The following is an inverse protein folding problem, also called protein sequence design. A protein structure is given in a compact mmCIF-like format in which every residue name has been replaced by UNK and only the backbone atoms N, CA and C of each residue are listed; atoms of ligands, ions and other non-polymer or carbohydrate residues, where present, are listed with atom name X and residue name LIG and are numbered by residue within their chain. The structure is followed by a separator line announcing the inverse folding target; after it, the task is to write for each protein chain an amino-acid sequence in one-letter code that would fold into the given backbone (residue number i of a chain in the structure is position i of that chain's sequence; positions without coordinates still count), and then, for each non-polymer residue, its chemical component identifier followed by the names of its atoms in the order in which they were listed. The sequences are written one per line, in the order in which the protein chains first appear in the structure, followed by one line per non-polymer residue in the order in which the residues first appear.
data_IF_000351875033
#
_entry.id   IF_000351875033
#
_cell.length_a   1.000
_cell.length_b   1.000
_cell.length_c   1.000
_cell.angle_alpha   90.00
_cell.angle_beta   90.00
_cell.angle_gamma   90.00
#
_symmetry.space_group_name_H-M   'P 1'
#
loop_
_entity.id
_entity.type
_entity.pdbx_description
1 polymer ?
#
# COMPACT_ATOMS: atom_id res chain seq x y z
N UNK A 1 4.86 -19.69 -0.75
CA UNK A 1 5.40 -19.81 0.22
C UNK A 1 5.84 -21.10 1.15
N UNK A 2 4.46 -21.47 1.63
CA UNK A 2 3.40 -22.08 2.74
C UNK A 2 4.21 -24.36 2.06
N UNK A 3 4.24 -24.22 0.81
CA UNK A 3 4.78 -25.21 -0.08
C UNK A 3 6.12 -25.50 -0.30
N UNK A 4 7.09 -24.94 0.40
CA UNK A 4 8.89 -24.52 0.10
C UNK A 4 8.84 -24.07 -0.89
N UNK A 5 8.45 -24.27 -2.01
CA UNK A 5 8.54 -23.41 -3.52
C UNK A 5 9.46 -21.66 -3.50
N UNK A 6 9.14 -21.07 -2.78
CA UNK A 6 9.08 -19.53 -2.58
C UNK A 6 9.70 -19.60 -1.02
N UNK A 7 11.54 -19.24 -0.77
CA UNK A 7 11.58 -19.08 0.26
C UNK A 7 11.64 -17.73 0.92
N UNK A 8 11.33 -16.68 0.27
CA UNK A 8 11.10 -15.31 0.62
C UNK A 8 10.22 -14.39 -0.29
N UNK A 9 9.10 -13.48 0.19
CA UNK A 9 7.96 -12.86 -0.25
C UNK A 9 8.24 -11.42 0.18
N UNK A 10 7.52 -10.76 -0.34
CA UNK A 10 6.75 -9.26 0.02
C UNK A 10 5.57 -9.35 0.02
N UNK A 11 4.19 -9.17 0.60
CA UNK A 11 3.22 -9.57 0.82
C UNK A 11 1.96 -8.54 1.35
N UNK A 12 1.15 -8.34 1.12
CA UNK A 12 -0.06 -7.37 2.04
C UNK A 12 -0.23 -8.20 3.30
N UNK A 13 -0.39 -7.13 4.38
CA UNK A 13 -0.55 -7.76 5.62
C UNK A 13 -1.84 -8.90 5.67
N UNK A 14 -2.95 -8.21 4.91
CA UNK A 14 -4.15 -8.96 5.13
C UNK A 14 -4.01 -10.58 4.54
N UNK A 15 -3.16 -10.63 3.76
CA UNK A 15 -2.74 -11.82 3.01
C UNK A 15 -2.27 -12.95 3.70
N UNK A 16 -0.95 -12.32 5.22
CA UNK A 16 -0.60 -13.16 5.55
C UNK A 16 -0.23 -13.18 7.17
N UNK A 17 -1.02 -12.30 7.75
CA UNK A 17 -1.47 -12.05 8.92
C UNK A 17 -1.57 -13.37 9.82
N UNK A 18 -2.69 -14.34 9.40
CA UNK A 18 -3.13 -15.35 10.39
C UNK A 18 -2.11 -16.35 9.88
N UNK A 19 -1.42 -16.13 9.05
CA UNK A 19 0.05 -17.36 8.76
C UNK A 19 1.11 -17.49 9.82
N UNK A 20 1.58 -15.46 9.71
CA UNK A 20 2.59 -15.19 10.55
C UNK A 20 1.87 -15.44 12.28
N UNK A 21 0.62 -15.18 12.63
CA UNK A 21 0.50 -15.40 14.35
C UNK A 21 0.23 -16.76 14.38
N UNK A 22 -0.30 -17.91 13.79
CA UNK A 22 0.17 -19.30 13.18
C UNK A 22 1.59 -19.81 13.59
N UNK A 23 2.62 -19.19 13.21
CA UNK A 23 3.70 -19.31 13.53
C UNK A 23 4.26 -20.27 12.29
N UNK A 24 3.04 -20.30 11.13
CA UNK A 24 3.68 -21.04 9.47
C UNK A 24 4.66 -19.93 8.45
N UNK A 25 4.47 -18.65 8.91
CA UNK A 25 5.22 -17.74 7.95
C UNK A 25 6.40 -16.87 9.24
N UNK A 26 7.48 -16.62 9.03
CA UNK A 26 7.91 -15.15 9.66
C UNK A 26 8.32 -14.54 9.20
N UNK A 27 7.53 -13.27 9.91
CA UNK A 27 7.64 -11.70 9.28
C UNK A 27 9.44 -11.09 9.47
N UNK A 28 10.02 -10.80 8.24
CA UNK A 28 11.33 -10.12 8.42
C UNK A 28 11.55 -8.82 8.88
N UNK A 29 10.63 -8.66 8.03
CA UNK A 29 10.85 -6.67 7.97
C UNK A 29 9.40 -5.88 7.71
N UNK A 30 8.81 -4.78 7.83
CA UNK A 30 8.05 -4.61 7.39
C UNK A 30 8.24 -3.06 6.57
N UNK A 31 8.29 -2.64 5.32
CA UNK A 31 8.55 -1.81 3.95
C UNK A 31 7.94 -0.52 3.99
N UNK A 32 6.73 -0.40 5.82
CA UNK A 32 6.38 1.21 6.08
C UNK A 32 7.86 2.02 6.32
N UNK A 33 7.66 3.44 6.84
CA UNK A 33 8.72 3.93 7.32
C UNK A 33 8.84 3.98 9.12
N UNK A 34 7.39 3.08 9.47
CA UNK A 34 7.52 2.76 11.21
C UNK A 34 7.23 1.23 11.34
N UNK A 35 7.39 0.57 12.44
CA UNK A 35 6.16 -0.83 12.56
C UNK A 35 5.51 -0.33 12.65
N UNK A 36 4.61 -1.29 12.16
CA UNK A 36 3.43 -1.40 12.15
C UNK A 36 2.63 -1.44 13.54
N UNK A 37 1.66 -1.03 13.65
CA UNK A 37 0.84 -1.16 15.50
C UNK A 37 0.67 -2.69 15.19
N UNK A 38 0.14 -3.96 14.37
CA UNK A 38 -0.04 -5.35 14.45
C UNK A 38 1.12 -5.86 14.93
N UNK A 39 1.96 -5.42 13.98
CA UNK A 39 3.36 -6.34 14.38
C UNK A 39 4.38 -5.77 14.86
N UNK A 40 4.36 -5.28 15.96
CA UNK A 40 5.15 -4.10 17.01
C UNK A 40 6.87 -4.72 17.17
N UNK A 41 6.83 -6.21 17.21
CA UNK A 41 8.05 -6.88 17.35
C UNK A 41 9.06 -7.13 16.05
N UNK A 42 8.16 -6.79 15.11
CA UNK A 42 8.95 -6.56 13.23
C UNK A 42 9.50 -5.59 13.14
N UNK A 43 11.00 -5.35 12.92
CA UNK A 43 11.53 -4.06 12.67
C UNK A 43 11.11 -2.95 11.07
N UNK A 44 10.83 -2.11 10.89
CA UNK A 44 11.00 -1.39 9.91
C UNK A 44 12.34 -1.46 9.40
N UNK A 45 12.08 -2.37 7.56
CA UNK A 45 13.38 -1.66 6.52
C UNK A 45 14.10 -0.87 7.21
N UNK A 46 13.48 0.54 7.13
CA UNK A 46 13.98 1.83 7.13
C UNK A 46 15.43 1.86 8.58
N UNK A 47 14.90 1.06 9.76
CA UNK A 47 15.47 0.99 10.68
C UNK A 47 17.31 0.50 10.49
N UNK A 48 16.99 0.16 9.06
CA UNK A 48 18.43 -0.80 8.65
C UNK A 48 19.19 -0.05 7.44
N UNK A 49 18.30 0.33 6.82
CA UNK A 49 18.06 0.98 5.46
C UNK A 49 17.42 2.84 5.17
N UNK A 50 18.54 2.91 5.97
CA UNK A 50 17.41 4.87 5.87
C UNK A 50 17.08 5.46 5.08
N UNK A 51 16.19 5.59 4.93
CA UNK A 51 15.11 6.16 2.76
C UNK A 51 14.58 5.50 3.12
N UNK A 52 14.76 4.19 3.08
CA UNK A 52 13.71 3.16 2.73
C UNK A 52 12.23 3.16 2.85
N UNK A 53 11.48 3.27 2.04
CA UNK A 53 10.36 2.93 2.30
C UNK A 53 9.53 2.62 0.66
N UNK A 54 8.48 1.72 0.70
CA UNK A 54 7.75 1.09 -0.07
C UNK A 54 6.10 0.69 0.34
N UNK A 55 5.42 1.64 -0.46
CA UNK A 55 3.86 1.36 0.18
C UNK A 55 3.69 0.43 -1.52
N UNK A 56 2.93 -0.07 -1.46
CA UNK A 56 1.32 -0.73 -2.13
C UNK A 56 0.00 0.54 -1.99
N UNK A 57 -0.31 0.58 -3.00
CA UNK A 57 -1.55 2.12 -2.50
C UNK A 57 -2.57 1.36 -3.50
N UNK A 58 -3.97 2.13 -3.20
CA UNK A 58 -5.35 1.96 -3.73
C UNK A 58 -5.79 2.86 -4.60
N UNK A 59 -6.09 3.10 -5.58
CA UNK A 59 -6.97 4.50 -5.79
C UNK A 59 -7.93 4.27 -7.12
N UNK A 60 -9.41 5.33 -7.34
CA UNK A 60 -10.34 5.34 -8.08
C UNK A 60 -10.17 5.87 -8.96
N UNK A 61 -10.12 5.28 -10.11
CA UNK A 61 -10.23 6.20 -11.38
C UNK A 61 -10.76 6.09 -12.42
N UNK A 62 -11.49 7.14 -13.19
CA UNK A 62 -12.39 7.48 -13.99
C UNK A 62 -11.74 7.52 -15.18
N UNK A 63 -13.17 7.09 -16.44
CA UNK A 63 -12.53 7.60 -17.67
C UNK A 63 -12.01 8.96 -17.79
N UNK A 64 -11.25 9.43 -18.97
CA UNK A 64 -10.60 10.28 -19.38
C UNK A 64 -11.83 11.43 -20.00
N UNK A 65 -12.06 12.54 -19.48
CA UNK A 65 -13.45 13.42 -19.85
C UNK A 65 -14.33 13.30 -19.19
N UNK A 66 -14.39 12.83 -18.07
CA UNK A 66 -15.61 13.16 -17.31
C UNK A 66 -15.73 14.64 -16.83
N UNK A 67 -16.73 15.32 -16.74
CA UNK A 67 -17.21 16.17 -16.49
C UNK A 67 -17.04 16.63 -14.50
N UNK A 68 -16.11 17.67 -14.67
CA UNK A 68 -15.69 18.41 -13.24
C UNK A 68 -16.94 17.96 -12.09
N UNK A 69 -18.53 18.43 -12.50
CA UNK A 69 -19.33 17.46 -11.76
C UNK A 69 -19.34 16.49 -10.81
N UNK A 70 -19.36 15.33 -11.88
CA UNK A 70 -19.82 14.04 -11.64
C UNK A 70 -18.24 13.93 -11.42
N UNK A 71 -17.01 14.06 -11.55
CA UNK A 71 -15.44 13.75 -10.65
C UNK A 71 -15.66 14.59 -9.33
N UNK A 72 -16.14 15.32 -9.20
CA UNK A 72 -16.51 15.74 -7.54
C UNK A 72 -17.59 15.27 -6.64
N UNK A 73 -18.21 14.93 -7.59
CA UNK A 73 -19.43 13.85 -6.80
C UNK A 73 -19.33 12.59 -6.55
N UNK A 74 -18.12 11.78 -6.96
CA UNK A 74 -17.67 11.08 -6.58
C UNK A 74 -16.48 10.80 -5.92
N UNK A 75 -15.62 11.90 -5.91
CA UNK A 75 -14.59 11.84 -4.77
C UNK A 75 -15.11 12.44 -3.66
N UNK A 76 -16.53 13.30 -3.16
CA UNK A 76 -16.98 13.49 -2.55
C UNK A 76 -17.33 12.29 -1.68
N UNK A 77 -18.27 11.47 -2.21
CA UNK A 77 -19.12 10.03 -1.96
C UNK A 77 -17.54 8.74 -1.23
N UNK A 78 -16.59 9.14 -2.10
CA UNK A 78 -15.64 8.43 -2.44
C UNK A 78 -14.93 8.32 -0.88
N UNK A 79 -14.60 10.03 -0.66
CA UNK A 79 -14.36 10.41 0.85
C UNK A 79 -15.14 10.27 2.18
N UNK A 80 -16.20 10.12 2.07
CA UNK A 80 -17.05 10.12 2.75
C UNK A 80 -16.69 8.60 3.15
N UNK A 81 -16.77 7.51 2.64
CA UNK A 81 -16.73 6.14 2.56
C UNK A 81 -15.31 5.80 3.00
N UNK A 82 -14.29 6.09 2.94
CA UNK A 82 -12.85 6.22 3.26
C UNK A 82 -13.23 6.91 5.03
N UNK A 83 -13.63 7.93 5.00
CA UNK A 83 -13.83 8.55 6.91
C UNK A 83 -14.90 7.72 7.93
N UNK A 84 -15.34 6.93 6.81
CA UNK A 84 -16.78 6.12 7.91
C UNK A 84 -15.96 5.06 9.07
N UNK A 85 -16.32 5.33 10.30
CA UNK A 85 -15.87 4.26 11.41
C UNK A 85 -15.57 3.17 10.81
N UNK A 86 -16.28 2.45 9.97
CA UNK A 86 -16.25 0.88 9.72
C UNK A 86 -15.10 0.90 8.09
N UNK A 87 -14.86 1.75 7.69
CA UNK A 87 -13.71 1.40 6.46
C UNK A 87 -12.68 1.79 7.09
N UNK A 88 -12.50 2.34 8.56
CA UNK A 88 -10.92 2.81 9.19
C UNK A 88 -10.64 1.39 9.52
N UNK A 89 -12.02 0.81 10.63
CA UNK A 89 -11.06 -0.30 11.44
C UNK A 89 -10.92 -1.60 10.40
N UNK A 90 -12.02 -1.70 9.30
CA UNK A 90 -11.26 -2.76 7.68
C UNK A 90 -9.63 -2.23 7.40
N UNK A 91 -9.48 -1.13 7.20
CA UNK A 91 -7.82 -0.80 7.33
C UNK A 91 -7.27 -0.77 8.23
N UNK A 92 -7.47 -0.93 9.17
CA UNK A 92 -6.56 -0.82 10.45
C UNK A 92 -6.35 -2.93 10.55
N UNK A 93 -7.18 -3.42 10.42
CA UNK A 93 -7.16 -4.90 10.37
C UNK A 93 -6.26 -5.03 9.26
N UNK A 94 -6.48 -4.75 7.97
CA UNK A 94 -5.09 -4.97 7.25
C UNK A 94 -4.18 -4.46 6.99
N UNK A 95 -3.93 -3.65 8.00
CA UNK A 95 -2.62 -3.21 8.21
C UNK A 95 -2.45 -1.87 6.85
N UNK A 96 -3.56 -1.36 6.58
CA UNK A 96 -3.64 -0.13 5.18
C UNK A 96 -3.86 0.97 6.04
N UNK A 97 -3.73 1.91 5.58
CA UNK A 97 -4.04 3.18 5.84
C UNK A 97 -5.31 4.02 4.81
N UNK A 98 -6.00 4.73 5.64
CA UNK A 98 -6.90 5.31 5.04
C UNK A 98 -7.41 7.10 4.57
N UNK A 99 -6.51 6.92 3.38
CA UNK A 99 -5.90 8.42 3.04
C UNK A 99 -7.05 9.41 2.41
N UNK A 100 -7.99 8.78 1.75
CA UNK A 100 -9.20 9.89 0.88
C UNK A 100 -8.71 11.15 0.55
N UNK A 101 -7.63 11.45 -0.55
CA UNK A 101 -7.10 12.51 -0.96
C UNK A 101 -7.98 13.07 -2.26
N UNK A 102 -8.02 14.43 -2.36
CA UNK A 102 -8.72 15.14 -3.15
C UNK A 102 -8.64 14.49 -5.29
N UNK A 103 -9.01 14.87 -5.88
CA UNK A 103 -8.52 14.27 -6.96
C UNK A 103 -7.51 14.96 -7.55
N UNK A 104 -7.23 16.58 -6.64
CA UNK A 104 -5.77 17.20 -7.34
C UNK A 104 -4.51 16.92 -6.46
N UNK A 105 -4.47 16.43 -5.25
CA UNK A 105 -3.78 15.78 -4.36
C UNK A 105 -3.52 14.19 -5.04
N UNK A 106 -4.31 13.38 -5.36
CA UNK A 106 -4.04 11.93 -5.84
C UNK A 106 -3.42 12.28 -7.34
N UNK A 107 -3.76 13.07 -8.53
CA UNK A 107 -3.00 13.69 -9.59
C UNK A 107 -1.77 13.69 -9.14
N UNK A 108 -1.53 14.90 -8.43
CA UNK A 108 -0.10 14.83 -8.20
C UNK A 108 1.14 13.89 -7.01
N UNK A 109 0.34 12.88 -6.66
CA UNK A 109 0.61 12.08 -6.28
C UNK A 109 1.49 11.05 -6.90
N UNK A 110 0.43 10.47 -7.97
CA UNK A 110 0.40 9.58 -9.22
C UNK A 110 1.66 10.32 -10.05
N UNK A 111 1.61 10.97 -10.36
CA UNK A 111 2.46 12.30 -11.12
C UNK A 111 4.12 12.15 -10.85
N UNK A 112 3.90 12.06 -8.96
CA UNK A 112 5.66 12.16 -7.97
C UNK A 112 5.59 10.20 -8.42
N UNK A 113 4.74 9.48 -8.70
CA UNK A 113 5.20 8.16 -7.92
C UNK A 113 5.74 7.48 -9.08
N UNK A 114 5.16 7.62 -10.75
CA UNK A 114 5.40 7.38 -11.85
C UNK A 114 7.09 7.25 -12.22
N UNK A 115 7.69 8.10 -11.78
CA UNK A 115 8.82 8.11 -12.29
C UNK A 115 9.79 7.44 -11.02
N UNK A 116 9.63 7.49 -9.85
CA UNK A 116 9.81 6.76 -8.74
C UNK A 116 9.85 5.24 -9.52
N UNK A 117 9.20 4.56 -9.33
CA UNK A 117 8.60 3.46 -9.71
C UNK A 117 9.40 3.23 -11.19
N UNK A 118 9.38 3.70 -12.40
CA UNK A 118 10.09 3.71 -13.20
C UNK A 118 11.57 3.59 -13.70
N UNK A 119 12.40 4.30 -12.44
CA UNK A 119 13.65 4.23 -11.73
C UNK A 119 14.26 3.00 -11.34
N UNK A 120 12.95 2.65 -10.44
CA UNK A 120 13.61 1.30 -9.58
C UNK A 120 13.38 -0.21 -10.69
N UNK A 121 12.60 0.12 -11.41
CA UNK A 121 12.31 -0.90 -13.08
C UNK A 121 13.58 -1.03 -13.45
N UNK A 122 13.99 -0.08 -13.63
CA UNK A 122 14.82 0.06 -14.78
C UNK A 122 16.44 -0.20 -13.60
N UNK A 123 16.63 0.17 -12.73
CA UNK A 123 17.89 -0.31 -11.82
C UNK A 123 18.26 -2.14 -11.61
N UNK A 124 16.48 -2.21 -11.31
CA UNK A 124 16.52 -4.25 -11.06
C UNK A 124 16.96 -5.11 -11.96
N UNK A 125 16.91 -4.30 -13.63
CA UNK A 125 16.78 -4.90 -14.84
C UNK A 125 15.97 -5.89 -15.38
N UNK A 126 14.57 -6.26 -14.62
CA UNK A 126 13.45 -6.31 -14.67
C UNK A 126 13.02 -5.57 -15.94
N UNK A 127 12.48 -7.15 -16.89
CA UNK A 127 11.93 -6.67 -18.16
C UNK A 127 10.64 -7.22 -18.20
N UNK A 128 9.91 -6.29 -18.95
CA UNK A 128 8.37 -6.97 -19.35
C UNK A 128 8.25 -8.42 -20.10
N UNK A 129 7.33 -9.49 -19.36
CA UNK A 129 7.19 -10.50 -20.16
C UNK A 129 5.93 -10.40 -21.12
#
# INVERSE_FOLDING_TARGET
MTAGTVPLMFAAIGNVRALVEAGRLKALGVTSKQRLPQFPNVPAIAEVLPGFESSAWFGLFGPAGMSPDLTRRISNAARAAVQSEAFRERMEIDGAQAVGNSPEEFARFVKADIPRWAELVRSSGATPQ
#
